data_IF_955443502401
#
_entry.id   IF_955443502401
#
_cell.length_a   1.000
_cell.length_b   1.000
_cell.length_c   1.000
_cell.angle_alpha   90.00
_cell.angle_beta   90.00
_cell.angle_gamma   90.00
#
_symmetry.space_group_name_H-M   'P 1'
#
loop_
_entity.id
_entity.type
_entity.pdbx_description
1 polymer ?
#
# COMPACT_ATOMS: atom_id res chain seq x y z
N UNK A 1 -20.48 35.38 -5.83
CA UNK A 1 -20.07 33.49 -6.64
C UNK A 1 -19.05 32.85 -5.86
N UNK A 2 -18.20 33.47 -5.29
CA UNK A 2 -16.99 33.21 -4.38
C UNK A 2 -17.30 32.83 -3.07
N UNK A 3 -18.46 33.01 -2.29
CA UNK A 3 -18.20 32.93 -0.98
C UNK A 3 -19.28 31.63 -1.40
N UNK A 4 -20.19 31.54 -1.83
CA UNK A 4 -20.57 30.31 -2.32
C UNK A 4 -19.51 29.11 -2.23
N UNK A 5 -18.89 29.01 -3.45
CA UNK A 5 -18.00 28.07 -3.20
C UNK A 5 -16.65 28.09 -2.32
N UNK A 6 -16.93 28.53 -1.75
CA UNK A 6 -15.53 28.77 0.17
C UNK A 6 -16.61 27.66 0.89
N UNK A 7 -17.71 28.67 1.19
CA UNK A 7 -18.81 27.69 2.26
C UNK A 7 -19.08 26.39 1.94
N UNK A 8 -19.14 26.01 0.79
CA UNK A 8 -19.27 24.51 -0.17
C UNK A 8 -17.94 23.62 -0.14
N UNK A 9 -16.82 24.12 0.56
CA UNK A 9 -15.49 24.04 0.66
C UNK A 9 -15.35 23.55 1.53
N UNK A 10 -15.68 24.60 2.65
CA UNK A 10 -15.62 23.92 3.93
C UNK A 10 -16.60 23.32 4.47
N UNK A 11 -18.32 22.83 4.03
CA UNK A 11 -18.87 22.01 4.15
C UNK A 11 -18.28 20.82 3.89
N UNK A 12 -17.53 20.39 2.84
CA UNK A 12 -17.23 19.30 2.33
C UNK A 12 -15.68 18.39 3.03
N UNK A 13 -14.88 19.89 3.51
CA UNK A 13 -13.79 19.48 4.57
C UNK A 13 -14.12 19.04 6.04
N UNK A 14 -15.39 19.36 6.65
CA UNK A 14 -16.29 18.69 7.56
C UNK A 14 -16.26 17.82 7.33
N UNK A 15 -17.62 17.31 6.51
CA UNK A 15 -17.38 16.17 6.24
C UNK A 15 -16.68 15.11 5.71
N UNK A 16 -15.74 15.11 5.12
CA UNK A 16 -14.83 14.51 5.02
C UNK A 16 -13.65 13.79 6.27
N UNK A 17 -13.59 14.69 7.09
CA UNK A 17 -13.03 15.31 8.54
C UNK A 17 -13.81 14.36 9.84
N UNK A 18 -14.97 14.18 9.65
CA UNK A 18 -15.95 13.27 9.97
C UNK A 18 -16.22 12.16 9.91
N UNK A 19 -16.48 11.70 8.52
CA UNK A 19 -15.74 10.20 7.78
C UNK A 19 -14.09 9.83 8.60
N UNK A 20 -13.25 10.46 8.22
CA UNK A 20 -12.21 9.98 8.24
C UNK A 20 -11.94 9.80 9.92
N UNK A 21 -12.37 10.28 10.83
CA UNK A 21 -12.90 10.22 12.31
C UNK A 21 -13.82 9.21 12.59
N UNK A 22 -14.27 8.46 12.09
CA UNK A 22 -15.13 7.00 11.92
C UNK A 22 -14.52 6.27 11.02
N UNK A 23 -14.00 6.36 10.48
CA UNK A 23 -12.99 5.46 9.63
C UNK A 23 -11.30 4.71 10.65
N UNK A 24 -10.93 6.34 10.99
CA UNK A 24 -10.47 5.38 12.25
C UNK A 24 -10.86 4.80 13.73
N UNK A 25 -12.11 5.10 13.97
CA UNK A 25 -12.45 4.71 15.44
C UNK A 25 -12.93 2.92 14.66
N UNK A 26 -13.75 2.93 13.67
CA UNK A 26 -13.83 1.43 13.20
C UNK A 26 -12.41 0.98 13.32
N UNK A 27 -11.32 1.39 11.93
CA UNK A 27 -10.47 0.26 12.12
C UNK A 27 -9.68 0.18 13.57
N UNK A 28 -9.43 0.65 14.23
CA UNK A 28 -9.04 0.27 15.73
C UNK A 28 -10.13 -0.97 16.39
N UNK A 29 -10.93 -0.61 16.31
CA UNK A 29 -12.19 -2.32 16.63
C UNK A 29 -12.05 -3.10 16.12
N UNK A 30 -11.49 -3.11 14.88
CA UNK A 30 -11.12 -4.60 13.88
C UNK A 30 -9.86 -5.12 13.53
N UNK A 31 -10.02 -6.29 14.55
CA UNK A 31 -8.40 -6.07 14.97
C UNK A 31 -7.54 -6.97 13.53
N UNK A 32 -8.42 -7.18 12.29
CA UNK A 32 -8.00 -7.58 11.47
C UNK A 32 -6.93 -6.16 10.73
N UNK A 33 -7.97 -5.30 11.04
CA UNK A 33 -6.99 -3.61 10.09
C UNK A 33 -6.29 -3.17 10.78
N UNK A 34 -6.44 -3.25 12.52
CA UNK A 34 -5.67 -3.04 13.47
C UNK A 34 -4.29 -3.73 12.95
N UNK A 35 -4.09 -5.09 12.91
CA UNK A 35 -2.75 -5.39 12.36
C UNK A 35 -2.20 -5.40 10.92
N UNK A 36 -3.14 -5.10 10.39
CA UNK A 36 -2.75 -4.18 9.03
C UNK A 36 -2.14 -3.23 9.13
N UNK A 37 -2.77 -2.55 10.06
CA UNK A 37 -1.59 -0.90 10.59
C UNK A 37 -0.76 -0.95 11.11
N UNK A 38 -0.43 -2.38 11.33
CA UNK A 38 1.23 -2.39 12.28
C UNK A 38 2.40 -1.81 10.71
N UNK A 39 2.08 -1.97 9.60
CA UNK A 39 2.74 -2.21 8.07
C UNK A 39 3.09 -0.85 7.96
N UNK A 40 4.38 -0.44 7.67
CA UNK A 40 4.40 0.76 7.29
C UNK A 40 4.11 1.27 6.41
N UNK A 41 3.63 2.64 6.36
CA UNK A 41 2.82 2.88 5.12
C UNK A 41 1.18 2.59 4.37
N UNK A 42 0.55 1.62 5.30
CA UNK A 42 -0.37 1.43 5.17
C UNK A 42 -1.40 1.91 6.75
N UNK A 43 -2.39 3.26 6.48
CA UNK A 43 -3.26 3.74 7.33
C UNK A 43 -4.35 3.58 7.71
N UNK A 44 -5.60 3.72 8.44
CA UNK A 44 -6.67 3.29 8.55
C UNK A 44 -7.70 2.94 7.29
N UNK A 45 -7.26 4.28 6.72
CA UNK A 45 -8.10 4.22 4.66
C UNK A 45 -7.25 2.86 3.82
N UNK A 46 -6.53 2.80 3.96
CA UNK A 46 -5.45 1.59 3.40
C UNK A 46 -6.13 0.39 3.47
N UNK A 47 -6.41 -0.09 4.83
CA UNK A 47 -6.21 -1.36 5.89
C UNK A 47 -7.97 -1.43 6.04
N UNK A 48 -9.01 -0.41 5.96
CA UNK A 48 -10.52 -0.86 5.84
C UNK A 48 -10.45 -1.21 4.17
N UNK A 49 -10.20 -0.29 3.30
CA UNK A 49 -10.09 -1.08 1.77
C UNK A 49 -9.58 -2.09 1.48
N UNK A 50 -8.48 -2.58 1.98
CA UNK A 50 -7.85 -3.53 1.64
C UNK A 50 -9.05 -5.26 2.51
N UNK A 51 -9.89 -4.49 3.65
CA UNK A 51 -10.86 -5.66 4.01
C UNK A 51 -11.95 -5.58 3.26
N UNK A 52 -12.49 -4.46 2.83
CA UNK A 52 -13.86 -4.71 1.59
C UNK A 52 -13.63 -4.39 0.50
N UNK A 53 -12.19 -4.59 -0.27
CA UNK A 53 -12.28 -4.47 -1.61
C UNK A 53 -11.54 -5.56 -2.35
N UNK A 54 -10.88 -6.58 -1.30
CA UNK A 54 -9.70 -7.71 -1.83
C UNK A 54 -10.60 -9.01 -1.60
N UNK A 55 -10.60 -9.46 -2.65
CA UNK A 55 -10.78 -10.89 -2.03
C UNK A 55 -10.26 -11.26 -1.06
N UNK A 56 -10.38 -12.65 -0.39
CA UNK A 56 -10.10 -13.19 0.39
C UNK A 56 -8.63 -13.86 0.31
N UNK A 57 -7.94 -13.82 1.20
CA UNK A 57 -6.22 -14.07 0.79
C UNK A 57 -6.08 -15.24 0.56
N UNK A 58 -6.63 -16.37 1.17
CA UNK A 58 -6.69 -17.49 0.69
C UNK A 58 -7.00 -17.97 -0.98
N UNK A 59 -7.78 -17.09 -1.64
CA UNK A 59 -7.71 -17.21 -3.22
C UNK A 59 -6.72 -17.04 -4.02
N UNK A 60 -5.53 -16.48 -3.00
CA UNK A 60 -3.90 -16.61 -3.45
C UNK A 60 -3.14 -17.27 -2.53
N UNK A 61 -2.75 -18.07 -3.86
CA UNK A 61 -1.52 -19.01 -3.11
C UNK A 61 -0.23 -18.53 -2.74
N UNK A 62 0.04 -17.16 -3.30
CA UNK A 62 1.09 -16.41 -2.87
C UNK A 62 1.12 -15.23 -2.57
N UNK A 63 2.05 -15.10 -1.70
CA UNK A 63 2.07 -12.86 -1.87
C UNK A 63 1.68 -12.15 -3.08
N UNK A 64 3.02 -12.81 -4.22
CA UNK A 64 2.97 -12.71 -5.49
C UNK A 64 2.03 -12.42 -6.20
N UNK A 65 1.02 -13.56 -6.31
CA UNK A 65 -0.60 -13.42 -6.69
C UNK A 65 -1.58 -12.29 -6.26
N UNK A 66 -1.34 -12.04 -5.83
CA UNK A 66 -2.03 -11.19 -4.79
C UNK A 66 -1.64 -9.51 -5.25
N UNK A 67 -0.04 -9.78 -5.03
CA UNK A 67 0.55 -8.58 -5.58
C UNK A 67 0.26 -8.31 -7.39
N UNK A 68 0.03 -9.13 -7.92
CA UNK A 68 0.37 -9.29 -9.20
C UNK A 68 -1.23 -9.00 -9.55
N UNK A 69 -2.36 -9.47 -8.78
CA UNK A 69 -3.90 -8.77 -8.72
C UNK A 69 -4.08 -7.37 -8.45
N UNK A 70 -3.31 -6.85 -8.23
CA UNK A 70 -3.09 -5.72 -7.76
C UNK A 70 -2.33 -4.58 -9.32
N UNK A 71 -1.87 -5.59 -9.95
CA UNK A 71 -1.10 -4.89 -10.61
C UNK A 71 0.07 -4.32 -10.41
N UNK A 72 0.70 -4.45 -9.22
CA UNK A 72 2.23 -4.18 -9.18
C UNK A 72 2.99 -4.89 -9.38
N UNK A 73 2.97 -5.91 -10.78
CA UNK A 73 4.13 -6.62 -10.41
C UNK A 73 4.26 -6.53 -12.15
N UNK A 74 6.01 -6.07 -12.94
CA UNK A 74 6.48 -5.93 -14.01
C UNK A 74 5.47 -6.64 -14.94
N UNK A 75 4.97 -6.46 -16.18
CA UNK A 75 5.38 -6.87 -17.32
C UNK A 75 6.33 -7.89 -17.74
N UNK A 76 6.12 -9.04 -18.37
CA UNK A 76 7.65 -9.68 -19.06
C UNK A 76 7.20 -9.57 -20.62
N UNK A 77 8.39 -9.07 -20.71
CA UNK A 77 9.07 -8.68 -22.53
C UNK A 77 9.92 -10.17 -22.87
N UNK A 78 9.55 -11.08 -22.40
CA UNK A 78 10.99 -12.40 -22.35
C UNK A 78 10.90 -12.81 -23.85
N UNK A 79 12.07 -12.02 -24.43
CA UNK A 79 12.23 -13.19 -26.21
C UNK A 79 13.19 -13.80 -25.93
N UNK A 80 13.42 -15.63 -26.44
CA UNK A 80 14.57 -15.67 -26.92
C UNK A 80 15.46 -16.06 -25.55
N UNK A 81 14.78 -16.43 -24.67
CA UNK A 81 15.71 -16.47 -23.25
C UNK A 81 16.04 -15.67 -22.45
N UNK A 82 15.85 -14.22 -22.75
CA UNK A 82 16.33 -12.91 -22.49
C UNK A 82 15.29 -12.24 -21.23
N UNK A 83 15.14 -12.15 -20.07
CA UNK A 83 14.33 -11.91 -19.47
C UNK A 83 14.65 -10.20 -19.40
N UNK A 84 12.76 -9.59 -19.99
CA UNK A 84 13.27 -8.16 -20.20
C UNK A 84 12.18 -8.03 -19.17
N UNK A 85 12.09 -6.97 -18.28
CA UNK A 85 10.72 -6.55 -17.35
C UNK A 85 10.67 -5.09 -18.08
N UNK A 86 9.28 -5.08 -17.96
CA UNK A 86 8.48 -2.93 -18.35
C UNK A 86 8.42 -2.95 -16.96
N UNK A 87 7.20 -1.79 -17.73
CA UNK A 87 6.62 -1.29 -16.30
C UNK A 87 5.45 -2.03 -15.60
N UNK A 88 5.26 -1.58 -14.16
CA UNK A 88 3.88 -2.53 -13.36
C UNK A 88 2.68 -2.75 -14.89
N UNK A 89 2.33 -3.71 -14.32
CA UNK A 89 1.07 -4.51 -15.42
C UNK A 89 0.22 -3.11 -15.24
N UNK A 90 -0.47 -2.70 -14.00
CA UNK A 90 -1.38 -1.74 -14.28
C UNK A 90 -2.73 -2.42 -14.34
N UNK A 91 -3.26 -3.45 -14.34
CA UNK A 91 -4.10 -4.42 -14.59
C UNK A 91 -4.26 -4.85 -13.26
N UNK A 92 -6.20 -4.68 -13.00
CA UNK A 92 -6.37 -5.36 -11.40
C UNK A 92 -6.82 -4.08 -10.97
N UNK A 93 -6.94 -4.27 -9.73
CA UNK A 93 -8.14 -3.05 -8.55
C UNK A 93 -7.24 -2.29 -8.42
N UNK A 94 -7.88 -0.67 -8.94
CA UNK A 94 -6.97 0.48 -9.27
C UNK A 94 -6.45 1.02 -8.03
N UNK A 95 -7.97 0.91 -7.05
CA UNK A 95 -8.22 1.82 -6.05
C UNK A 95 -6.92 1.47 -4.52
N UNK A 96 -7.17 0.14 -4.48
CA UNK A 96 -6.29 -0.46 -3.48
C UNK A 96 -4.62 -0.49 -4.07
N UNK A 97 -4.00 -0.39 -5.35
CA UNK A 97 -2.86 -0.07 -6.08
C UNK A 97 -2.69 1.72 -5.68
N UNK A 98 -3.44 2.76 -6.06
CA UNK A 98 -3.02 3.58 -5.52
C UNK A 98 -2.84 3.87 -3.97
N UNK A 99 -3.63 3.57 -3.35
CA UNK A 99 -3.56 3.60 -1.74
C UNK A 99 -2.15 3.11 -1.46
N UNK A 100 -1.97 1.65 -1.77
CA UNK A 100 -0.48 0.73 -1.20
C UNK A 100 0.56 1.81 -1.98
N UNK A 101 0.35 2.52 -3.26
CA UNK A 101 1.68 3.73 -3.90
C UNK A 101 1.79 4.85 -2.82
N UNK A 102 0.65 5.72 -2.76
CA UNK A 102 0.72 6.49 -1.70
C UNK A 102 1.13 6.38 -0.17
N UNK A 103 0.94 5.37 0.41
CA UNK A 103 1.63 4.79 1.61
C UNK A 103 2.66 4.93 1.42
N UNK A 104 3.48 3.86 0.33
CA UNK A 104 4.98 3.87 0.17
C UNK A 104 5.48 4.71 0.33
N UNK A 105 5.16 5.87 -0.89
CA UNK A 105 5.38 7.37 -1.08
C UNK A 105 5.71 7.99 0.36
N UNK A 106 4.52 8.18 0.95
CA UNK A 106 4.99 8.60 2.58
C UNK A 106 6.05 7.49 3.57
N UNK A 107 6.11 6.64 3.41
CA UNK A 107 7.23 5.85 3.76
C UNK A 107 8.56 6.22 3.14
N UNK A 108 8.70 6.65 2.24
CA UNK A 108 10.02 7.07 1.57
C UNK A 108 10.21 8.78 1.48
N UNK A 109 9.34 9.46 1.84
CA UNK A 109 8.94 10.99 1.91
C UNK A 109 9.51 11.62 3.15
N UNK A 110 8.55 10.76 4.27
CA UNK A 110 8.64 11.34 5.58
C UNK A 110 9.60 10.58 6.79
N UNK A 111 10.54 9.71 5.95
CA UNK A 111 11.36 9.15 7.13
C UNK A 111 12.72 9.99 6.89
N UNK A 112 13.13 10.62 8.13
CA UNK A 112 14.79 11.21 8.26
C UNK A 112 15.91 10.07 8.16
N UNK A 113 15.82 8.88 8.39
CA UNK A 113 16.24 8.06 8.85
C UNK A 113 15.44 6.92 8.59
N UNK A 114 16.01 6.35 7.23
CA UNK A 114 15.36 4.58 6.76
C UNK A 114 15.86 3.37 7.18
N UNK A 115 15.35 2.65 8.27
CA UNK A 115 15.87 2.13 8.60
C UNK A 115 16.21 0.93 8.52
N UNK A 116 15.23 0.77 6.70
CA UNK A 116 15.18 -0.35 6.45
C UNK A 116 16.71 -0.86 5.65
N UNK A 117 17.43 -1.50 5.50
CA UNK A 117 18.66 -1.46 4.97
C UNK A 117 18.33 -1.75 3.36
N UNK A 118 17.20 -2.99 2.70
CA UNK A 118 16.62 -3.18 1.64
C UNK A 118 16.39 -1.59 0.81
N UNK A 119 15.53 -0.84 1.81
CA UNK A 119 14.79 0.80 1.13
C UNK A 119 15.78 1.55 0.83
N UNK A 120 17.03 1.57 1.86
CA UNK A 120 17.67 2.28 1.80
C UNK A 120 18.97 2.06 0.22
N UNK A 121 19.33 0.63 0.43
CA UNK A 121 20.00 0.14 -0.88
C UNK A 121 19.33 0.35 -2.12
N UNK A 122 17.94 0.59 -2.23
CA UNK A 122 17.21 0.69 -3.40
C UNK A 122 17.05 2.15 -3.36
N UNK A 123 16.98 3.19 -2.87
CA UNK A 123 17.24 4.85 -3.21
C UNK A 123 18.44 5.13 -3.30
N UNK A 124 19.39 4.51 -2.99
CA UNK A 124 21.02 4.92 -3.33
C UNK A 124 21.21 4.33 -5.11
N UNK A 125 20.43 3.47 -5.72
CA UNK A 125 21.13 3.01 -7.06
C UNK A 125 19.38 2.90 -8.31
N UNK A 126 18.58 3.80 -7.18
CA UNK A 126 16.65 3.82 -8.41
C UNK A 126 16.47 4.53 -8.23
N UNK A 127 15.85 5.54 -9.13
CA UNK A 127 14.85 6.47 -8.96
C UNK A 127 13.79 6.99 -7.77
N UNK A 128 13.57 7.76 -7.19
CA UNK A 128 12.71 7.22 -5.84
C UNK A 128 10.98 6.84 -6.36
N UNK A 129 10.69 7.28 -7.24
CA UNK A 129 9.27 6.40 -8.44
C UNK A 129 9.53 5.62 -8.04
N UNK A 130 10.62 4.23 -8.75
CA UNK A 130 10.77 2.99 -8.78
C UNK A 130 10.51 2.31 -7.81
N UNK A 131 11.62 3.07 -6.76
CA UNK A 131 11.40 2.24 -5.42
C UNK A 131 10.22 2.27 -4.37
N UNK A 132 9.27 3.83 -4.62
CA UNK A 132 7.99 3.83 -4.29
C UNK A 132 7.07 2.54 -5.11
N UNK A 133 6.57 2.37 -6.24
CA UNK A 133 6.24 0.93 -6.49
C UNK A 133 6.97 -0.08 -6.20
N UNK A 134 8.40 -0.59 -6.33
CA UNK A 134 8.95 -1.43 -5.67
C UNK A 134 8.26 -1.85 -4.38
N UNK A 135 8.37 -0.52 -3.36
CA UNK A 135 8.18 -0.65 -1.70
C UNK A 135 6.52 -1.21 -1.82
N UNK A 136 5.71 -0.38 -2.86
CA UNK A 136 4.24 -0.91 -2.83
C UNK A 136 3.72 -2.59 -2.83
N UNK A 137 4.75 -3.28 -3.95
CA UNK A 137 4.77 -4.15 -4.18
C UNK A 137 5.29 -5.46 -3.35
N UNK A 138 6.55 -4.96 -2.69
CA UNK A 138 6.35 -5.48 -1.12
C UNK A 138 5.58 -5.37 -0.05
N UNK A 139 4.78 -4.47 0.16
CA UNK A 139 3.93 -4.00 0.83
C UNK A 139 2.83 -4.95 0.98
N UNK A 140 1.94 -5.07 -0.22
CA UNK A 140 1.15 -6.63 -0.91
C UNK A 140 1.41 -7.47 -0.15
N UNK A 141 2.87 -7.69 -0.68
CA UNK A 141 3.02 -9.43 -0.26
C UNK A 141 3.33 -9.42 1.67
N UNK A 142 3.41 -8.21 2.13
CA UNK A 142 3.42 -8.33 3.14
C UNK A 142 2.06 -8.83 3.74
N UNK A 143 1.11 -7.67 2.91
CA UNK A 143 -0.43 -7.49 3.75
C UNK A 143 -0.85 -8.71 3.72
N UNK A 144 -0.50 -10.08 2.30
CA UNK A 144 -1.19 -11.42 2.40
C UNK A 144 -0.21 -12.34 3.07
N UNK A 145 0.78 -12.06 3.30
CA UNK A 145 1.35 -13.19 4.14
C UNK A 145 1.05 -12.81 5.65
N UNK A 146 0.74 -11.65 6.06
CA UNK A 146 0.35 -11.17 7.64
C UNK A 146 -1.08 -11.17 7.77
N UNK A 147 -1.78 -11.22 7.12
CA UNK A 147 -3.07 -11.59 7.21
C UNK A 147 -3.79 -13.63 6.77
N UNK A 148 -2.57 -14.41 6.09
CA UNK A 148 -2.64 -15.46 5.98
C UNK A 148 -2.37 -16.08 7.26
N UNK A 149 -1.29 -15.55 7.91
CA UNK A 149 -0.98 -16.40 8.99
C UNK A 149 -0.80 -15.31 10.22
N UNK A 150 -1.97 -14.87 10.19
CA UNK A 150 -2.44 -13.78 11.22
C UNK A 150 -1.40 -13.26 12.17
N UNK A 151 -0.48 -12.79 11.65
CA UNK A 151 0.50 -12.02 12.43
C UNK A 151 0.61 -10.68 12.28
N UNK A 152 1.61 -9.80 13.23
CA UNK A 152 1.36 -8.30 13.29
C UNK A 152 2.83 -8.18 12.67
N UNK A 153 3.19 -6.34 11.92
CA UNK A 153 4.49 -6.67 11.23
C UNK A 153 5.22 -6.45 12.53
N UNK A 154 6.63 -7.40 12.42
CA UNK A 154 7.54 -6.81 13.25
C UNK A 154 8.93 -6.45 12.72
N UNK A 155 9.76 -5.51 12.92
CA UNK A 155 10.71 -4.65 12.23
C UNK A 155 11.93 -5.86 11.80
N UNK A 156 12.78 -6.42 11.29
CA UNK A 156 13.31 -7.48 11.16
C UNK A 156 14.73 -6.28 11.80
N UNK A 157 15.43 -6.81 13.01
CA UNK A 157 16.82 -6.46 13.22
C UNK A 157 17.66 -6.79 12.21
N UNK A 158 18.33 -5.99 12.06
CA UNK A 158 19.98 -6.34 11.19
C UNK A 158 20.04 -7.29 12.19
N UNK A 159 20.66 -8.18 11.43
CA UNK A 159 21.72 -9.34 12.14
C UNK A 159 23.26 -8.78 11.64
#
# INVERSE_FOLDING_TARGET
MGRLLLGRIDELDEKIDGLDSKLRACAQKDGETARLMTIPGIGPITAMAIQAFAPPVESFRRGRDFSAWLGLVPRQHTTGGKPRLGRISKMGQRDLRRLLITGAMTVVTRRGEITDPWLAGMLARKPKKLVVVALANRTARMVWALTTRKEVYRVRAAA
#
